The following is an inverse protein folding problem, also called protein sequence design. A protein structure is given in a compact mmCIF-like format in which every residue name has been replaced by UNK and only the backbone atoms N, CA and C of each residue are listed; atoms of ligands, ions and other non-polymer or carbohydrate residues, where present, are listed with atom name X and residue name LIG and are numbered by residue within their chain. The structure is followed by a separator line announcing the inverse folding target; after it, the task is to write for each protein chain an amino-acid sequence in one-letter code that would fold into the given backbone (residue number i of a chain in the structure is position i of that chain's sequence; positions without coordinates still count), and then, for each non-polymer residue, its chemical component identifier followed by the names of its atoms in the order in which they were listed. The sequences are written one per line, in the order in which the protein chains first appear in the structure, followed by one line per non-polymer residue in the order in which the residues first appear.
data_IF_108076647226
#
_entry.id   IF_108076647226
#
_cell.length_a   1.000
_cell.length_b   1.000
_cell.length_c   1.000
_cell.angle_alpha   90.00
_cell.angle_beta   90.00
_cell.angle_gamma   90.00
#
_symmetry.space_group_name_H-M   'P 1'
#
loop_
_entity.id
_entity.type
_entity.pdbx_description
1 polymer ?
#
# COMPACT_ATOMS: atom_id res chain seq x y z
N UNK A 1 -5.38 8.87 -21.34
CA UNK A 1 -6.96 8.41 -20.98
C UNK A 1 -6.86 6.46 -20.08
N UNK A 2 -7.58 6.55 -19.37
CA UNK A 2 -7.77 4.95 -18.93
C UNK A 2 -8.58 4.29 -19.89
N UNK A 3 -8.78 3.56 -20.54
CA UNK A 3 -10.17 2.82 -21.34
C UNK A 3 -10.87 2.80 -20.32
N UNK A 4 -12.39 2.55 -20.37
CA UNK A 4 -13.15 2.20 -19.45
C UNK A 4 -13.79 0.51 -19.95
N UNK A 5 -13.79 0.49 -21.37
CA UNK A 5 -14.64 -0.53 -21.78
C UNK A 5 -14.30 -2.01 -21.98
N UNK A 6 -13.18 -2.20 -21.38
CA UNK A 6 -13.02 -3.69 -21.13
C UNK A 6 -13.98 -4.59 -20.40
N UNK A 7 -14.40 -5.62 -21.04
CA UNK A 7 -15.62 -6.08 -20.22
C UNK A 7 -14.72 -7.02 -18.76
N UNK A 8 -15.96 -7.23 -18.12
CA UNK A 8 -15.33 -7.40 -16.45
C UNK A 8 -16.07 -8.19 -16.29
N UNK A 9 -15.72 -9.04 -15.37
CA UNK A 9 -17.20 -9.85 -14.54
C UNK A 9 -17.38 -8.79 -13.38
N UNK A 10 -18.86 -8.88 -13.22
CA UNK A 10 -19.43 -8.46 -11.97
C UNK A 10 -19.42 -9.10 -10.58
N UNK A 11 -18.90 -8.19 -9.88
CA UNK A 11 -18.67 -8.58 -8.57
C UNK A 11 -19.55 -7.97 -7.17
N UNK A 12 -20.40 -7.64 -7.27
CA UNK A 12 -21.99 -7.38 -7.19
C UNK A 12 -20.86 -6.40 -5.58
N UNK A 13 -20.07 -5.36 -6.00
CA UNK A 13 -19.82 -4.72 -4.33
C UNK A 13 -20.78 -3.77 -3.96
N UNK A 14 -21.74 -3.67 -4.51
CA UNK A 14 -22.68 -2.24 -4.18
C UNK A 14 -22.59 -1.20 -4.69
N UNK A 15 -23.60 -0.14 -4.38
CA UNK A 15 -23.30 1.26 -5.21
C UNK A 15 -22.80 1.83 -4.68
N UNK A 16 -22.54 1.82 -3.22
CA UNK A 16 -21.47 3.13 -2.37
C UNK A 16 -19.95 2.70 -2.85
N UNK A 17 -19.42 1.65 -3.04
CA UNK A 17 -18.04 0.66 -3.83
C UNK A 17 -18.37 1.03 -5.62
N UNK A 18 -19.34 1.19 -5.65
CA UNK A 18 -19.52 1.62 -7.49
C UNK A 18 -19.06 2.78 -7.63
N UNK A 19 -20.16 3.83 -6.74
CA UNK A 19 -20.01 5.33 -6.98
C UNK A 19 -18.45 5.90 -6.65
N UNK A 20 -18.15 5.18 -5.43
CA UNK A 20 -16.82 5.71 -5.08
C UNK A 20 -15.46 5.49 -6.33
N UNK A 21 -15.53 3.98 -6.66
CA UNK A 21 -14.81 3.60 -7.90
C UNK A 21 -14.68 4.88 -9.14
N UNK A 22 -16.11 4.84 -9.40
CA UNK A 22 -16.45 5.67 -10.73
C UNK A 22 -15.85 7.13 -10.45
N UNK A 23 -15.79 7.65 -8.95
CA UNK A 23 -14.72 8.69 -8.62
C UNK A 23 -13.51 8.67 -8.80
N UNK A 24 -13.14 7.59 -8.06
CA UNK A 24 -11.83 7.65 -8.29
C UNK A 24 -11.35 7.18 -9.62
N UNK A 25 -11.57 7.10 -10.15
CA UNK A 25 -11.17 6.27 -11.27
C UNK A 25 -11.12 7.59 -12.04
N UNK A 26 -11.90 8.45 -12.39
CA UNK A 26 -11.93 9.59 -13.28
C UNK A 26 -11.47 11.09 -12.31
N UNK A 27 -10.62 10.67 -11.09
CA UNK A 27 -10.01 11.71 -10.70
C UNK A 27 -8.77 11.62 -11.06
N UNK A 28 -8.45 9.81 -10.91
CA UNK A 28 -7.42 9.14 -11.54
C UNK A 28 -6.83 9.09 -12.94
N UNK A 29 -7.54 9.29 -13.60
CA UNK A 29 -7.63 9.44 -15.14
C UNK A 29 -6.70 11.05 -15.69
N UNK A 30 -7.19 11.83 -14.73
CA UNK A 30 -6.95 13.07 -15.26
C UNK A 30 -6.01 13.73 -14.63
N UNK A 31 -5.95 13.38 -12.75
CA UNK A 31 -4.78 13.94 -11.97
C UNK A 31 -3.63 13.12 -12.34
N UNK A 32 -3.39 12.00 -12.01
CA UNK A 32 -2.65 10.56 -12.29
C UNK A 32 -2.15 10.31 -12.98
N UNK A 33 -3.02 10.04 -14.33
CA UNK A 33 -2.33 9.14 -15.39
C UNK A 33 -1.32 9.91 -16.27
N UNK A 34 -1.53 10.97 -16.67
CA UNK A 34 -1.07 12.04 -17.56
C UNK A 34 0.24 12.17 -16.95
N UNK A 35 0.43 12.20 -15.89
CA UNK A 35 1.55 12.54 -14.60
C UNK A 35 2.60 10.99 -14.66
N UNK A 36 2.24 9.88 -14.79
CA UNK A 36 2.49 8.24 -14.69
C UNK A 36 4.24 8.73 -14.64
N UNK A 37 4.57 8.60 -16.08
CA UNK A 37 6.05 8.84 -16.89
C UNK A 37 6.76 9.60 -16.05
N UNK A 38 6.16 10.94 -15.68
CA UNK A 38 7.35 11.90 -15.02
C UNK A 38 7.17 11.31 -13.67
N UNK A 39 6.60 10.67 -13.29
CA UNK A 39 6.80 10.59 -11.58
C UNK A 39 7.62 9.73 -11.20
N UNK A 40 7.54 8.42 -12.38
CA UNK A 40 8.53 7.45 -12.26
C UNK A 40 10.01 8.02 -12.87
N UNK A 41 10.20 8.61 -13.90
CA UNK A 41 11.24 9.28 -14.39
C UNK A 41 11.82 9.92 -13.19
N UNK A 42 11.02 11.07 -12.40
CA UNK A 42 12.04 11.65 -11.69
C UNK A 42 12.25 11.58 -10.40
N UNK A 43 11.52 9.91 -9.37
CA UNK A 43 11.58 9.27 -8.38
C UNK A 43 10.80 10.42 -6.80
N UNK A 44 9.68 10.97 -8.12
CA UNK A 44 8.80 12.18 -7.11
C UNK A 44 7.27 11.94 -6.70
N UNK A 45 7.01 12.12 -5.44
CA UNK A 45 5.80 12.16 -5.46
C UNK A 45 5.36 13.57 -5.68
N UNK A 46 4.29 13.81 -6.22
CA UNK A 46 3.60 14.90 -6.53
C UNK A 46 2.85 15.46 -5.49
N UNK A 47 3.69 16.68 -4.46
CA UNK A 47 2.91 16.74 -3.20
C UNK A 47 1.33 17.18 -3.06
N UNK A 48 1.00 18.35 -4.59
CA UNK A 48 -0.17 18.53 -4.83
C UNK A 48 -1.35 17.54 -4.75
N UNK A 49 -1.10 16.14 -4.99
CA UNK A 49 -2.17 15.48 -4.70
C UNK A 49 -2.69 14.62 -3.62
N UNK A 50 -1.77 15.38 -2.10
CA UNK A 50 -2.27 14.93 -0.69
C UNK A 50 -3.23 15.62 -0.96
N UNK A 51 -3.79 17.28 -0.66
CA UNK A 51 -4.92 17.86 -0.62
C UNK A 51 -6.17 17.49 -1.45
N UNK A 52 -5.63 16.97 -2.76
CA UNK A 52 -6.63 16.93 -3.69
C UNK A 52 -7.08 14.80 -3.31
N UNK A 53 -6.56 14.16 -3.09
CA UNK A 53 -7.35 12.94 -2.16
C UNK A 53 -7.98 13.37 -1.22
N UNK A 54 -7.47 13.86 -0.48
CA UNK A 54 -8.06 14.80 0.75
C UNK A 54 -9.27 14.94 0.64
N UNK A 55 -9.62 15.70 -0.53
CA UNK A 55 -10.81 16.76 -0.94
C UNK A 55 -11.49 15.88 -1.74
N UNK A 56 -11.41 14.39 -2.51
CA UNK A 56 -12.00 13.59 -2.65
C UNK A 56 -12.76 12.63 -1.89
N UNK A 57 -11.93 12.59 -0.44
CA UNK A 57 -12.43 11.75 1.02
C UNK A 57 -12.01 10.46 1.14
N UNK A 58 -10.97 10.52 0.04
CA UNK A 58 -10.26 9.36 0.09
C UNK A 58 -8.79 8.83 1.40
N UNK A 59 -8.88 9.89 1.32
CA UNK A 59 -7.75 9.67 2.78
C UNK A 59 -8.01 9.33 4.10
N UNK A 60 -9.25 8.66 4.43
CA UNK A 60 -9.89 8.79 5.89
C UNK A 60 -11.27 8.23 5.43
N UNK A 61 -10.69 7.32 4.29
CA UNK A 61 -12.19 5.86 3.75
C UNK A 61 -13.04 5.17 4.82
N UNK A 62 -12.03 4.65 6.05
CA UNK A 62 -12.26 3.55 7.06
C UNK A 62 -12.75 4.72 7.93
N UNK A 63 -12.07 5.92 8.40
CA UNK A 63 -12.34 6.70 9.60
C UNK A 63 -13.65 7.33 9.84
N UNK A 64 -14.70 7.57 11.06
CA UNK A 64 -15.43 7.88 11.36
C UNK A 64 -15.30 9.50 10.85
N UNK A 65 -16.80 9.79 10.53
CA UNK A 65 -17.43 11.29 10.29
C UNK A 65 -16.68 12.30 11.10
N UNK A 66 -16.90 11.93 12.53
CA UNK A 66 -16.51 13.21 13.51
C UNK A 66 -14.90 13.66 13.20
N UNK A 67 -14.23 13.17 12.97
CA UNK A 67 -13.08 13.24 12.41
C UNK A 67 -12.40 13.54 11.19
N UNK A 68 -13.66 13.69 9.97
CA UNK A 68 -13.51 14.23 8.64
C UNK A 68 -13.48 13.10 8.15
N UNK A 69 -13.97 11.75 7.84
CA UNK A 69 -13.73 10.62 7.53
C UNK A 69 -14.51 10.27 7.09
N UNK A 70 -14.91 9.15 5.73
CA UNK A 70 -15.84 8.71 5.40
C UNK A 70 -16.86 7.59 5.45
N UNK A 71 -16.82 7.25 7.11
CA UNK A 71 -16.88 6.16 7.43
C UNK A 71 -17.50 4.91 6.85
N UNK A 72 -16.70 4.94 5.61
CA UNK A 72 -16.79 3.22 4.79
C UNK A 72 -16.35 2.11 5.30
N UNK A 73 -15.76 1.16 4.56
CA UNK A 73 -15.06 -0.44 4.91
C UNK A 73 -13.53 -0.34 4.02
N UNK A 74 -13.35 -1.30 4.31
CA UNK A 74 -12.09 -1.92 3.66
C UNK A 74 -12.50 -2.25 2.07
N UNK A 75 -13.88 -2.48 1.60
CA UNK A 75 -13.92 -3.14 0.10
C UNK A 75 -13.63 -1.62 -0.46
N UNK A 76 -14.37 -0.36 0.10
CA UNK A 76 -14.21 0.63 -0.11
C UNK A 76 -12.81 1.71 -0.69
N UNK A 77 -12.28 0.99 0.77
CA UNK A 77 -10.43 1.55 0.65
C UNK A 77 -9.51 0.69 -0.35
N UNK A 78 -9.99 -0.57 -0.47
CA UNK A 78 -9.36 -1.47 -1.40
C UNK A 78 -10.05 -0.96 -3.06
N UNK A 79 -11.26 -0.25 -2.92
CA UNK A 79 -11.72 -0.15 -4.23
C UNK A 79 -10.65 1.20 -5.14
N UNK A 80 -10.73 2.75 -3.89
CA UNK A 80 -9.77 3.27 -4.26
C UNK A 80 -8.43 2.80 -4.29
N UNK A 81 -7.62 2.09 -3.86
CA UNK A 81 -6.31 1.76 -3.86
C UNK A 81 -6.01 0.93 -5.02
N UNK A 82 -7.00 0.31 -5.81
CA UNK A 82 -6.73 -0.36 -7.07
C UNK A 82 -6.89 0.70 -8.03
N UNK A 83 -8.15 1.43 -8.19
CA UNK A 83 -8.16 2.60 -9.42
C UNK A 83 -7.15 3.51 -9.30
N UNK A 84 -6.38 3.98 -8.15
CA UNK A 84 -5.22 4.97 -7.94
C UNK A 84 -4.40 4.04 -7.96
N UNK A 85 -4.13 2.65 -7.69
CA UNK A 85 -2.62 1.93 -8.55
C UNK A 85 -2.76 1.55 -10.08
N UNK A 86 -4.13 1.72 -10.98
CA UNK A 86 -4.09 1.41 -11.98
C UNK A 86 -3.63 2.92 -13.10
N UNK A 87 -3.84 3.90 -12.51
CA UNK A 87 -3.05 5.11 -12.77
C UNK A 87 -2.06 5.31 -12.46
N UNK A 88 -1.26 5.10 -11.20
CA UNK A 88 0.27 5.19 -11.01
C UNK A 88 0.17 4.11 -9.58
N UNK A 89 1.06 2.64 -9.37
CA UNK A 89 1.28 2.15 -8.71
C UNK A 89 2.13 2.77 -7.42
N UNK A 90 2.95 3.66 -7.63
CA UNK A 90 3.95 4.55 -6.68
C UNK A 90 3.19 5.05 -5.68
N UNK A 91 2.17 6.25 -6.66
CA UNK A 91 1.05 6.96 -5.90
C UNK A 91 -0.28 5.93 -5.21
N UNK A 92 -0.56 4.87 -5.67
CA UNK A 92 -1.04 4.09 -5.05
C UNK A 92 -0.22 3.66 -3.87
N UNK A 93 0.70 3.20 -3.93
CA UNK A 93 1.52 2.68 -2.69
C UNK A 93 1.67 3.84 -1.44
N UNK A 94 2.16 5.01 -2.07
CA UNK A 94 2.12 6.30 -1.05
C UNK A 94 0.48 6.57 -0.19
N UNK A 95 -0.29 6.31 -0.75
CA UNK A 95 -1.40 6.43 -0.78
C UNK A 95 -1.80 5.88 0.43
N UNK A 96 -1.75 4.43 0.37
CA UNK A 96 -1.91 3.32 1.10
C UNK A 96 -1.35 3.30 2.11
N UNK A 97 0.36 3.74 2.40
CA UNK A 97 0.90 3.83 3.76
C UNK A 97 0.25 5.03 4.23
N UNK A 98 -0.17 5.94 3.90
CA UNK A 98 -0.60 6.96 4.29
C UNK A 98 -2.12 6.80 5.41
N UNK A 99 -2.94 6.10 4.38
CA UNK A 99 -4.54 6.06 4.58
C UNK A 99 -4.82 4.96 5.10
N UNK A 100 -4.17 3.66 5.11
CA UNK A 100 -4.12 2.14 5.61
C UNK A 100 -2.93 1.83 6.80
N UNK A 101 -1.65 2.17 6.50
CA UNK A 101 -1.18 2.21 7.40
C UNK A 101 -0.97 3.29 9.25
N UNK A 102 -0.74 4.55 8.78
CA UNK A 102 -0.78 5.45 9.65
C UNK A 102 -2.26 5.62 9.84
N UNK A 103 -2.76 6.34 9.46
CA UNK A 103 -4.54 6.84 9.34
C UNK A 103 -4.72 5.98 9.87
N UNK A 104 -5.15 4.38 9.41
CA UNK A 104 -5.63 3.26 10.35
C UNK A 104 -4.98 2.82 11.91
N UNK A 105 -3.88 3.19 11.93
CA UNK A 105 -3.18 2.85 13.14
C UNK A 105 -4.13 4.04 14.25
N UNK A 106 -4.16 4.73 13.68
CA UNK A 106 -4.41 5.99 14.62
C UNK A 106 -5.77 5.99 15.13
N UNK A 107 -6.51 5.87 13.90
CA UNK A 107 -7.88 5.41 14.19
C UNK A 107 -8.15 4.12 14.93
N UNK A 108 -7.22 3.20 15.29
CA UNK A 108 -8.05 1.56 15.86
C UNK A 108 -7.20 1.66 17.03
N UNK A 109 -6.07 2.34 17.31
CA UNK A 109 -5.60 2.18 18.43
C UNK A 109 -5.28 3.58 19.47
N UNK A 110 -5.82 5.04 18.87
CA UNK A 110 -5.53 6.45 19.20
C UNK A 110 -6.60 6.71 20.31
N UNK A 111 -6.19 7.03 21.00
CA UNK A 111 -6.81 7.68 22.63
C UNK A 111 -7.87 9.00 21.94
N UNK A 112 -8.54 9.19 22.20
CA UNK A 112 -9.95 10.26 21.68
C UNK A 112 -8.69 11.03 21.23
N UNK A 113 -7.88 12.06 21.97
CA UNK A 113 -7.07 13.53 22.20
C UNK A 113 -6.54 12.93 20.78
N UNK A 114 -5.87 11.66 21.30
CA UNK A 114 -5.03 11.71 19.49
C UNK A 114 -5.70 11.80 18.74
N UNK A 115 -6.98 10.97 18.36
CA UNK A 115 -7.87 10.74 16.84
C UNK A 115 -8.04 11.94 16.95
N UNK A 116 -8.59 13.32 17.62
CA UNK A 116 -8.67 14.57 17.36
C UNK A 116 -7.65 15.39 17.06
N UNK A 117 -6.72 14.95 17.22
CA UNK A 117 -5.20 16.14 17.27
C UNK A 117 -4.45 15.47 16.01
N UNK A 118 -4.72 14.45 15.21
CA UNK A 118 -4.31 13.83 14.19
C UNK A 118 -4.80 13.90 12.92
N UNK A 119 -6.31 12.97 12.95
CA UNK A 119 -6.74 11.97 12.14
C UNK A 119 -7.41 13.18 11.29
N UNK A 120 -8.04 14.53 11.52
CA UNK A 120 -8.64 15.89 10.14
C UNK A 120 -7.30 16.25 9.73
N UNK A 121 -6.12 16.46 10.20
CA UNK A 121 -4.93 16.72 9.00
C UNK A 121 -4.80 15.75 8.08
N UNK A 122 -4.15 14.85 8.59
CA UNK A 122 -4.03 13.58 7.65
C UNK A 122 -5.22 13.19 6.62
N UNK A 123 -6.06 13.60 7.07
CA UNK A 123 -7.75 13.16 6.53
C UNK A 123 -7.67 14.43 5.34
N UNK A 124 -7.46 15.28 5.69
CA UNK A 124 -7.67 16.64 4.72
C UNK A 124 -6.47 16.67 3.63
N UNK A 125 -5.34 15.85 3.94
CA UNK A 125 -4.23 15.94 3.48
C UNK A 125 -3.26 17.51 3.42
N UNK A 126 -3.40 18.04 4.33
CA UNK A 126 -2.40 18.67 4.81
C UNK A 126 -1.22 18.20 5.12
N UNK A 127 -1.46 17.36 6.68
CA UNK A 127 -0.71 16.66 7.07
C UNK A 127 -0.46 15.08 6.23
N UNK A 128 0.74 15.14 5.91
CA UNK A 128 1.15 13.37 5.12
C UNK A 128 1.68 12.28 6.42
N UNK A 129 1.31 11.06 6.16
CA UNK A 129 1.37 10.36 7.15
C UNK A 129 2.53 9.13 7.03
N UNK A 130 3.15 8.53 7.58
CA UNK A 130 3.60 7.35 6.99
C UNK A 130 3.87 6.35 8.48
N UNK A 131 4.60 4.77 8.48
CA UNK A 131 3.88 3.72 9.16
C UNK A 131 6.14 3.40 9.43
N UNK A 132 6.29 3.37 10.63
CA UNK A 132 7.75 2.96 10.25
C UNK A 132 8.34 2.00 11.25
N UNK A 133 8.25 0.55 11.24
CA UNK A 133 8.37 -0.32 11.56
C UNK A 133 10.09 -1.10 11.44
N UNK A 134 10.64 -1.24 10.18
CA UNK A 134 11.54 -1.87 9.57
C UNK A 134 12.80 -0.72 9.44
N UNK A 135 13.87 -1.91 9.92
CA UNK A 135 15.50 -1.31 10.11
C UNK A 135 16.57 -2.39 9.25
N UNK A 136 17.18 -1.64 8.84
CA UNK A 136 18.47 -2.42 7.86
C UNK A 136 19.02 -3.58 8.46
N UNK A 137 18.43 -4.19 9.90
CA UNK A 137 18.91 -5.47 10.52
C UNK A 137 17.49 -6.07 11.03
N UNK A 138 16.44 -5.41 10.52
CA UNK A 138 15.08 -6.23 11.03
C UNK A 138 14.12 -6.12 9.63
N UNK A 139 13.85 -6.81 9.00
CA UNK A 139 13.04 -6.66 8.27
C UNK A 139 12.24 -7.75 7.95
N UNK A 140 12.03 -8.36 7.44
CA UNK A 140 11.31 -10.23 7.89
C UNK A 140 10.75 -10.65 9.26
N UNK A 141 12.51 -10.31 9.78
CA UNK A 141 12.22 -10.33 11.94
C UNK A 141 11.82 -9.13 12.49
N UNK A 142 11.08 -8.64 11.66
CA UNK A 142 10.65 -7.11 12.41
C UNK A 142 10.65 -6.93 14.04
N UNK A 143 10.56 -7.65 14.82
CA UNK A 143 10.05 -7.84 16.30
C UNK A 143 11.94 -7.48 16.84
N UNK A 144 12.58 -8.24 15.69
CA UNK A 144 14.28 -8.22 16.11
C UNK A 144 14.82 -6.68 16.05
N UNK A 145 14.09 -5.72 15.60
CA UNK A 145 14.30 -4.20 16.05
C UNK A 145 14.97 -4.03 17.14
N UNK A 146 15.60 -2.85 16.50
CA UNK A 146 16.48 -2.53 18.08
C UNK A 146 16.38 -0.66 18.52
N UNK A 147 15.62 0.08 17.07
CA UNK A 147 15.29 1.10 17.94
C UNK A 147 15.09 1.67 19.25
N UNK A 148 15.92 1.83 19.88
CA UNK A 148 15.28 1.93 21.66
C UNK A 148 14.65 3.24 22.04
N UNK A 149 13.72 2.87 22.85
CA UNK A 149 12.82 4.46 23.32
C UNK A 149 13.52 4.31 24.76
N UNK A 150 13.86 5.11 25.87
CA UNK A 150 14.29 4.99 26.81
C UNK A 150 13.41 5.94 27.68
N UNK A 151 12.28 6.05 28.64
CA UNK A 151 12.19 6.67 29.51
C UNK A 151 12.60 7.69 30.02
N UNK A 152 12.50 9.40 30.78
CA UNK A 152 13.09 9.94 30.88
C UNK A 152 12.19 11.23 31.45
N UNK A 153 11.65 11.35 32.69
CA UNK A 153 11.00 11.98 32.97
C UNK A 153 9.25 11.70 32.39
N UNK A 154 8.87 12.66 32.11
CA UNK A 154 7.85 13.02 31.12
C UNK A 154 7.75 12.51 29.72
N UNK A 155 8.76 12.58 29.18
CA UNK A 155 9.20 11.65 27.41
C UNK A 155 9.54 10.36 27.74
N UNK A 156 9.87 9.95 26.17
CA UNK A 156 10.87 8.90 26.24
C UNK A 156 12.18 9.56 25.16
N UNK A 157 12.70 8.98 25.25
CA UNK A 157 14.36 9.50 24.59
C UNK A 157 14.86 8.36 23.24
N UNK A 158 14.17 8.65 21.81
CA UNK A 158 14.86 7.63 21.17
C UNK A 158 16.10 7.57 20.20
N UNK A 159 16.32 6.38 20.51
CA UNK A 159 17.94 6.71 19.75
C UNK A 159 17.94 5.26 18.54
N UNK A 160 18.11 5.21 17.81
CA UNK A 160 18.32 4.55 16.13
C UNK A 160 17.90 4.96 15.06
N UNK A 161 17.69 3.79 13.82
CA UNK A 161 17.69 4.33 12.86
C UNK A 161 16.41 3.11 12.31
N UNK A 162 15.51 3.77 11.22
CA UNK A 162 14.21 2.60 10.12
C UNK A 162 14.72 2.77 9.03
N UNK A 163 14.63 1.86 8.12
CA UNK A 163 15.07 2.39 6.96
C UNK A 163 13.81 1.15 6.08
N UNK A 164 13.64 1.95 4.62
CA UNK A 164 12.51 1.68 3.60
C UNK A 164 11.41 2.39 4.11
N UNK A 165 10.70 3.18 4.68
CA UNK A 165 9.98 4.08 5.09
C UNK A 165 9.50 4.73 3.73
N UNK A 166 8.30 4.29 3.63
CA UNK A 166 7.33 5.00 2.28
C UNK A 166 6.84 6.54 2.92
N UNK A 167 6.61 7.41 2.48
CA UNK A 167 5.92 8.75 2.70
C UNK A 167 7.24 9.58 3.70
N UNK A 168 8.45 8.56 4.39
CA UNK A 168 9.05 9.62 5.08
C UNK A 168 9.85 10.93 4.97
N UNK A 169 10.43 10.81 3.90
CA UNK A 169 10.87 12.47 3.81
C UNK A 169 9.67 13.49 3.36
N UNK A 170 8.44 13.11 3.26
CA UNK A 170 7.56 14.17 3.25
C UNK A 170 6.31 13.76 4.72
N UNK A 171 6.40 12.80 5.70
CA UNK A 171 5.73 12.42 6.52
C UNK A 171 5.89 13.80 7.65
N UNK A 172 4.66 14.27 8.36
CA UNK A 172 4.41 14.93 9.28
C UNK A 172 4.05 14.59 10.44
N UNK A 173 3.22 13.29 10.26
CA UNK A 173 3.22 12.65 11.68
C UNK A 173 3.18 10.90 10.93
N UNK A 174 4.28 10.12 12.24
CA UNK A 174 4.22 9.28 12.01
C UNK A 174 4.02 7.91 12.99
N UNK A 175 3.78 6.63 12.69
CA UNK A 175 3.80 5.47 13.46
C UNK A 175 5.00 4.61 13.81
N UNK A 176 5.50 5.01 14.91
CA UNK A 176 7.41 4.45 14.81
C UNK A 176 6.64 3.14 15.82
N UNK A 177 7.77 2.44 15.82
CA UNK A 177 7.92 1.21 16.85
C UNK A 177 9.19 1.15 17.48
N UNK A 178 9.50 0.88 18.49
CA UNK A 178 10.45 0.85 19.24
C UNK A 178 10.58 0.40 20.54
N UNK A 179 11.91 -0.29 20.93
CA UNK A 179 11.98 -1.32 21.91
C UNK A 179 12.16 -0.25 23.23
N UNK A 180 11.18 -0.40 23.87
CA UNK A 180 11.03 -0.08 25.29
C UNK A 180 11.34 -1.05 26.49
N UNK A 181 11.68 -1.93 26.48
CA UNK A 181 12.01 -3.05 26.79
C UNK A 181 12.96 -4.12 26.39
N UNK A 182 14.01 -3.78 26.13
CA UNK A 182 14.99 -4.82 25.21
C UNK A 182 14.94 -6.21 25.41
N UNK A 183 14.86 -6.66 26.92
CA UNK A 183 15.00 -7.63 27.19
C UNK A 183 13.13 -8.91 27.52
N UNK A 184 12.37 -8.09 27.11
CA UNK A 184 10.99 -8.98 26.63
C UNK A 184 10.68 -9.23 25.65
N UNK A 185 11.62 -8.85 24.69
CA UNK A 185 11.68 -9.04 23.28
C UNK A 185 10.90 -9.03 22.50
N UNK A 186 9.73 -9.27 21.49
CA UNK A 186 8.39 -8.87 21.20
C UNK A 186 7.33 -8.10 22.27
N UNK A 187 7.31 -8.30 23.56
CA UNK A 187 6.56 -7.90 24.57
C UNK A 187 7.27 -6.59 25.11
N UNK A 188 8.18 -6.10 24.15
CA UNK A 188 8.98 -4.74 24.87
C UNK A 188 8.87 -3.28 24.12
N UNK A 189 7.88 -4.10 22.92
CA UNK A 189 7.62 -2.93 21.84
C UNK A 189 6.41 -1.99 22.29
N UNK A 190 7.06 -0.79 22.22
CA UNK A 190 6.09 0.18 22.02
C UNK A 190 5.52 1.17 20.73
N UNK A 191 4.84 1.33 20.40
CA UNK A 191 4.32 2.28 19.50
C UNK A 191 3.96 3.78 19.73
N UNK A 192 4.84 4.46 18.80
CA UNK A 192 5.21 6.66 19.17
C UNK A 192 4.45 6.82 18.02
N UNK A 193 3.29 8.10 18.64
CA UNK A 193 3.28 8.85 17.32
C UNK A 193 4.71 10.19 17.32
N UNK A 194 5.00 10.21 16.33
CA UNK A 194 6.04 10.73 15.68
C UNK A 194 5.80 12.22 15.25
N UNK A 195 6.32 13.32 15.56
CA UNK A 195 5.62 14.11 14.51
C UNK A 195 6.78 15.04 14.08
N UNK A 196 7.03 15.48 12.28
CA UNK A 196 8.48 15.99 12.21
C UNK A 196 9.28 16.92 12.95
N UNK A 197 8.15 17.84 13.43
CA UNK A 197 9.65 19.14 14.47
C UNK A 197 10.00 18.31 15.79
N UNK A 198 9.85 17.11 15.81
CA UNK A 198 10.23 16.60 17.41
C UNK A 198 12.10 17.16 17.03
N UNK A 199 12.48 17.32 18.10
CA UNK A 199 14.16 17.56 18.62
C UNK A 199 14.67 16.08 18.36
N UNK A 200 15.40 15.76 17.94
CA UNK A 200 16.38 14.68 17.40
C UNK A 200 16.05 13.64 16.20
N UNK A 201 14.75 14.21 16.07
CA UNK A 201 13.96 13.14 14.55
C UNK A 201 14.48 13.88 13.74
N UNK A 202 15.17 13.04 11.98
CA UNK A 202 15.82 13.78 10.91
C UNK A 202 15.28 12.05 9.96
N UNK A 203 15.49 13.01 8.44
CA UNK A 203 15.13 11.70 7.37
C UNK A 203 16.70 11.91 6.67
N UNK A 204 17.19 10.81 6.26
CA UNK A 204 18.36 10.31 5.45
C UNK A 204 18.31 10.66 4.38
N UNK A 205 19.30 9.99 3.51
CA UNK A 205 18.80 9.75 1.79
C UNK A 205 17.58 9.18 1.58
N UNK A 206 16.95 9.80 0.52
CA UNK A 206 16.18 9.51 -0.11
C UNK A 206 16.52 8.20 -1.06
N UNK A 207 15.76 6.77 -1.04
CA UNK A 207 16.42 6.01 -1.59
C UNK A 207 16.07 5.81 -3.42
N UNK A 208 16.94 5.95 -4.29
CA UNK A 208 16.92 5.36 -5.50
C UNK A 208 16.46 4.20 -5.65
N UNK A 209 14.79 3.79 -5.87
CA UNK A 209 14.41 2.33 -5.74
C UNK A 209 14.36 1.48 -7.50
N UNK A 210 14.12 0.49 -7.36
CA UNK A 210 13.96 -0.02 -8.81
C UNK A 210 12.85 0.13 -9.77
N UNK A 211 11.71 0.13 -8.83
CA UNK A 211 10.02 0.65 -9.16
C UNK A 211 9.87 1.45 -8.23
N UNK A 212 8.16 1.61 -8.01
CA UNK A 212 7.53 2.43 -6.88
C UNK A 212 8.20 3.84 -6.65
N UNK A 213 8.62 4.43 -8.30
CA UNK A 213 10.05 5.23 -8.08
C UNK A 213 9.30 6.65 -7.71
N UNK A 214 8.21 7.47 -7.81
CA UNK A 214 7.34 8.41 -6.91
C UNK A 214 6.83 8.06 -5.79
N UNK A 215 6.89 7.25 -4.89
CA UNK A 215 6.77 6.71 -3.70
C UNK A 215 7.44 6.94 -3.09
N UNK A 216 8.07 8.52 -2.49
CA UNK A 216 9.55 8.70 -1.58
C UNK A 216 9.59 7.84 -0.23
N UNK A 217 10.77 7.38 -0.47
CA UNK A 217 10.63 6.62 0.32
C UNK A 217 12.84 6.91 0.65
N UNK A 218 12.56 6.73 2.37
CA UNK A 218 13.75 6.89 2.99
C UNK A 218 14.02 6.31 4.51
N UNK A 219 15.61 6.31 5.10
CA UNK A 219 15.98 5.92 6.41
C UNK A 219 15.45 7.09 6.79
N UNK A 220 14.92 6.73 8.47
CA UNK A 220 14.52 7.66 9.07
C UNK A 220 15.96 7.70 10.50
N UNK A 221 16.18 8.75 11.29
CA UNK A 221 17.23 8.77 12.03
C UNK A 221 16.80 9.13 13.26
N UNK A 222 16.73 8.54 14.31
CA UNK A 222 16.49 9.27 15.61
C UNK A 222 17.98 9.53 17.02
N UNK A 223 18.22 10.60 17.06
CA UNK A 223 19.51 11.01 17.51
C UNK A 223 18.70 11.91 19.08
N UNK A 224 18.90 11.36 20.02
CA UNK A 224 18.28 11.63 20.90
C UNK A 224 17.03 12.40 20.99
N UNK A 225 15.88 11.51 20.11
CA UNK A 225 14.72 12.09 19.95
C UNK A 225 13.95 12.50 21.36
N UNK A 226 13.44 12.82 21.33
CA UNK A 226 12.46 13.49 22.72
C UNK A 226 11.10 13.58 22.01
N UNK A 227 10.37 12.34 22.69
CA UNK A 227 8.80 11.70 22.11
C UNK A 227 7.80 12.31 23.59
N UNK A 228 7.08 12.82 23.65
CA UNK A 228 6.45 13.15 24.93
C UNK A 228 5.52 11.84 25.48
N UNK A 229 5.37 11.60 26.59
CA UNK A 229 4.73 10.41 27.00
C UNK A 229 2.93 10.48 26.50
N UNK A 230 2.82 11.30 26.25
CA UNK A 230 1.65 11.21 25.30
C UNK A 230 0.96 10.65 23.97
N UNK A 231 2.15 10.95 23.44
CA UNK A 231 2.64 10.41 22.01
C UNK A 231 2.63 8.69 22.13
N UNK A 232 2.78 7.91 23.19
CA UNK A 232 2.39 6.52 23.19
C UNK A 232 1.41 6.33 22.37
N UNK A 233 1.39 5.47 21.26
CA UNK A 233 -0.01 4.64 20.48
C UNK A 233 0.07 3.44 21.28
N UNK A 234 -1.29 3.54 21.70
CA UNK A 234 -2.11 2.11 22.11
C UNK A 234 -1.60 2.27 24.11
N UNK A 235 -0.70 1.25 24.44
CA UNK A 235 -0.26 0.91 25.42
C UNK A 235 1.03 0.69 25.97
N UNK A 236 2.00 1.10 26.91
CA UNK A 236 3.71 0.74 26.40
C UNK A 236 3.55 -0.58 26.97
N UNK A 237 5.04 -1.11 26.19
CA UNK A 237 4.74 -2.59 25.46
C UNK A 237 3.78 -3.37 24.77
N UNK A 238 2.92 -2.34 24.56
CA UNK A 238 1.85 -3.27 23.74
C UNK A 238 1.98 -2.82 22.24
N UNK A 239 3.25 -2.02 21.42
CA UNK A 239 3.38 -2.27 20.07
C UNK A 239 3.05 -3.19 19.19
N UNK A 240 3.25 -4.44 19.82
CA UNK A 240 3.21 -5.75 18.79
C UNK A 240 2.07 -5.71 18.71
N UNK A 241 1.02 -5.88 19.89
CA UNK A 241 -0.37 -5.28 19.59
C UNK A 241 -0.80 -4.98 18.48
N UNK A 242 -0.34 -3.43 18.58
CA UNK A 242 -0.59 -2.18 17.85
C UNK A 242 -0.13 -2.86 16.48
N UNK A 243 0.72 -3.11 16.20
CA UNK A 243 1.06 -3.72 14.97
C UNK A 243 0.70 -4.51 14.07
N UNK A 244 0.00 -6.10 15.07
CA UNK A 244 -0.34 -6.65 14.36
C UNK A 244 -2.29 -6.37 14.00
N UNK A 245 -2.33 -5.71 14.86
CA UNK A 245 -4.20 -4.92 14.63
C UNK A 245 -4.04 -4.09 13.22
N UNK A 246 -2.99 -3.97 12.78
CA UNK A 246 -3.44 -3.36 11.12
C UNK A 246 -2.80 -4.50 10.32
N UNK A 247 -1.88 -5.55 10.43
CA UNK A 247 -1.03 -5.82 9.40
C UNK A 247 -2.09 -6.40 8.88
N UNK A 248 -3.67 -6.99 9.68
CA UNK A 248 -3.73 -8.11 8.38
C UNK A 248 -4.93 -7.40 7.03
N UNK A 249 -5.36 -6.06 8.08
CA UNK A 249 -5.99 -5.32 7.03
C UNK A 249 -5.08 -4.13 5.78
N UNK A 250 -3.73 -3.96 6.50
CA UNK A 250 -2.64 -3.68 5.56
C UNK A 250 -2.46 -4.77 4.08
N UNK A 251 -2.13 -5.71 4.29
CA UNK A 251 -2.30 -6.92 3.62
C UNK A 251 -3.30 -6.97 2.35
N UNK A 252 -4.41 -6.87 2.88
CA UNK A 252 -5.98 -6.93 2.19
C UNK A 252 -6.17 -5.53 1.29
N UNK A 253 -5.84 -4.46 2.16
CA UNK A 253 -5.45 -3.15 1.21
C UNK A 253 -4.72 -3.04 0.38
N UNK A 254 -3.16 -3.16 0.58
CA UNK A 254 -2.41 -3.47 -0.36
C UNK A 254 -2.55 -4.46 -1.55
N UNK A 255 -2.97 -5.52 -1.40
CA UNK A 255 -3.55 -6.56 -2.76
C UNK A 255 -4.24 -6.25 -3.62
N UNK A 256 -4.73 -4.81 -3.28
CA UNK A 256 -5.64 -4.27 -4.18
C UNK A 256 -4.94 -3.50 -5.17
N UNK A 257 -3.62 -2.46 -4.97
CA UNK A 257 -2.77 -2.48 -5.72
C UNK A 257 -1.84 -3.06 -6.54
N UNK A 258 -2.06 -4.57 -6.46
CA UNK A 258 -1.77 -5.22 -7.36
C UNK A 258 -2.64 -5.68 -8.35
N UNK A 259 -4.17 -5.34 -8.04
CA UNK A 259 -5.10 -5.79 -9.06
C UNK A 259 -4.71 -4.42 -9.88
N UNK A 260 -4.79 -2.91 -9.62
CA UNK A 260 -4.40 -2.08 -10.41
C UNK A 260 -3.54 -2.31 -11.21
N UNK A 261 -2.52 -2.70 -10.94
CA UNK A 261 -1.19 -3.05 -11.91
C UNK A 261 -2.00 -4.38 -12.94
N UNK A 262 -2.11 -5.14 -12.38
CA UNK A 262 -3.22 -6.43 -13.46
C UNK A 262 -4.44 -5.24 -14.63
N UNK A 263 -4.83 -4.62 -13.86
CA UNK A 263 -5.80 -3.91 -14.35
C UNK A 263 -5.19 -2.69 -15.97
N UNK A 264 -3.94 -2.27 -15.43
CA UNK A 264 -2.83 -1.22 -16.00
C UNK A 264 -2.36 -2.09 -17.61
N UNK A 265 -2.21 -3.21 -16.84
CA UNK A 265 -1.43 -4.24 -18.52
C UNK A 265 -2.78 -4.75 -19.31
N UNK A 266 -3.71 -4.24 -18.77
CA UNK A 266 -4.80 -5.29 -19.33
C UNK A 266 -5.57 -3.79 -20.70
N UNK A 267 -5.06 -2.70 -19.82
CA UNK A 267 -5.60 -1.54 -20.59
C UNK A 267 -4.52 -1.11 -21.63
N UNK A 268 -3.31 -1.46 -21.33
CA UNK A 268 -2.16 -0.88 -22.63
C UNK A 268 -2.25 -2.27 -23.28
N UNK A 269 -2.72 -3.61 -23.17
CA UNK A 269 -2.48 -5.21 -24.13
C UNK A 269 -4.01 -4.95 -24.70
N UNK A 270 -4.72 -4.79 -24.42
CA UNK A 270 -6.37 -4.92 -25.65
C UNK A 270 -5.92 -3.90 -26.24
N UNK A 271 -6.36 -2.81 -26.46
CA UNK A 271 -5.52 -1.84 -26.99
C UNK A 271 -4.91 -2.20 -28.37
N UNK A 272 -3.90 -2.50 -27.78
CA UNK A 272 -2.65 -2.81 -28.67
C UNK A 272 -2.80 -4.00 -30.41
N UNK A 273 -2.99 -5.15 -29.06
CA UNK A 273 -3.13 -6.32 -29.96
C UNK A 273 -4.64 -6.25 -31.13
N UNK A 274 -5.68 -5.11 -31.25
CA UNK A 274 -6.34 -4.72 -31.81
C UNK A 274 -5.73 -4.13 -32.69
N UNK A 275 -4.34 -2.91 -32.94
CA UNK A 275 -4.15 -2.01 -33.36
C UNK A 275 -3.22 -2.50 -34.03
N UNK A 276 -1.83 -3.26 -33.80
CA UNK A 276 -0.75 -3.96 -34.26
C UNK A 276 -1.31 -4.74 -35.40
N UNK A 277 -0.49 -5.36 -36.27
CA UNK A 277 -1.00 -6.00 -37.62
C UNK A 277 0.67 -6.33 -37.60
N UNK A 278 0.49 -8.04 -38.26
CA UNK A 278 1.72 -8.65 -38.49
C UNK A 278 1.35 -9.76 -39.15
N UNK A 279 1.83 -10.38 -40.46
CA UNK A 279 1.12 -11.51 -41.12
C UNK A 279 -0.33 -10.56 -41.98
N UNK A 280 -0.60 -9.62 -42.26
CA UNK A 280 -1.81 -9.16 -42.77
C UNK A 280 -2.99 -8.99 -42.20
N UNK A 281 -2.45 -9.35 -40.57
CA UNK A 281 -3.95 -9.30 -39.64
C UNK A 281 -3.51 -8.89 -38.30
N UNK A 282 -4.36 -8.34 -37.33
CA UNK A 282 -3.95 -7.94 -36.21
C UNK A 282 -3.65 -8.69 -35.57
N UNK A 283 -2.60 -9.05 -34.65
CA UNK A 283 -2.24 -9.52 -33.78
C UNK A 283 -3.05 -10.27 -32.71
N UNK A 284 -4.13 -10.10 -32.25
CA UNK A 284 -5.38 -10.34 -31.65
C UNK A 284 -6.06 -11.71 -32.03
N UNK A 285 -5.81 -11.48 -33.36
CA UNK A 285 -6.29 -12.98 -34.01
C UNK A 285 -5.48 -14.42 -34.43
N UNK A 286 -4.53 -13.64 -33.47
CA UNK A 286 -3.57 -15.37 -33.59
C UNK A 286 -3.90 -16.27 -32.63
N UNK A 287 -4.12 -17.53 -32.30
CA UNK A 287 -4.40 -18.34 -30.99
C UNK A 287 -3.47 -18.09 -30.10
N UNK A 288 -2.03 -18.19 -30.61
CA UNK A 288 -0.92 -17.91 -29.35
C UNK A 288 -1.69 -16.81 -28.11
N UNK A 289 -1.62 -15.23 -29.30
CA UNK A 289 -2.21 -14.16 -28.93
C UNK A 289 -3.12 -14.41 -27.77
N UNK A 290 -4.09 -14.92 -28.32
CA UNK A 290 -5.83 -14.99 -27.46
C UNK A 290 -5.46 -16.14 -26.65
N UNK A 291 -4.38 -17.03 -26.51
CA UNK A 291 -4.80 -17.65 -25.00
C UNK A 291 -3.61 -16.69 -24.05
N UNK A 292 -2.82 -15.84 -24.69
CA UNK A 292 -2.10 -15.07 -23.47
C UNK A 292 -3.40 -14.41 -22.77
N UNK A 293 -4.21 -13.62 -23.46
CA UNK A 293 -5.18 -12.91 -23.02
C UNK A 293 -6.37 -13.41 -22.07
N UNK A 294 -6.34 -14.81 -22.81
CA UNK A 294 -7.42 -15.61 -21.76
C UNK A 294 -6.94 -16.03 -20.26
N UNK A 295 -5.23 -16.07 -20.29
CA UNK A 295 -4.62 -16.52 -18.78
C UNK A 295 -4.50 -15.41 -18.34
N UNK A 296 -4.48 -13.82 -18.70
CA UNK A 296 -4.37 -12.82 -17.97
C UNK A 296 -5.58 -12.43 -17.96
N UNK A 297 -7.08 -12.63 -18.55
CA UNK A 297 -7.77 -12.14 -17.66
C UNK A 297 -8.45 -13.18 -16.83
N UNK A 298 -8.11 -14.31 -16.88
CA UNK A 298 -8.56 -15.57 -15.71
C UNK A 298 -7.56 -15.25 -14.54
N UNK A 299 -6.57 -14.85 -14.46
CA UNK A 299 -5.52 -14.41 -13.60
C UNK A 299 -6.26 -13.62 -12.65
N UNK A 300 -6.51 -12.36 -13.80
CA UNK A 300 -7.25 -11.13 -12.81
C UNK A 300 -8.17 -11.17 -12.20
N UNK A 301 -9.10 -12.04 -12.58
CA UNK A 301 -10.35 -12.11 -12.27
C UNK A 301 -10.37 -12.84 -11.28
N UNK A 302 -9.64 -13.59 -11.10
CA UNK A 302 -9.78 -14.82 -9.25
C UNK A 302 -8.94 -13.98 -8.75
N UNK A 303 -7.81 -13.20 -8.89
CA UNK A 303 -7.38 -12.50 -7.77
C UNK A 303 -8.44 -11.09 -7.11
N UNK A 304 -9.53 -10.22 -8.62
CA UNK A 304 -10.33 -9.94 -8.10
C UNK A 304 -11.14 -10.41 -6.93
N UNK A 305 -11.69 -11.57 -7.37
CA UNK A 305 -12.76 -11.93 -6.54
C UNK A 305 -12.15 -12.73 -4.87
N UNK A 306 -11.09 -13.00 -5.21
CA UNK A 306 -10.50 -13.21 -3.79
C UNK A 306 -9.93 -12.01 -2.84
N UNK A 307 -9.93 -10.92 -3.42
CA UNK A 307 -9.09 -9.63 -2.31
C UNK A 307 -10.68 -9.32 -1.98
N UNK A 308 -11.56 -9.03 -3.57
CA UNK A 308 -12.98 -8.29 -2.32
C UNK A 308 -13.42 -9.49 -1.78
N UNK A 309 -13.50 -10.55 -1.84
CA UNK A 309 -13.97 -10.85 -0.62
C UNK A 309 -13.10 -11.25 0.87
N UNK A 310 -12.15 -11.06 0.68
CA UNK A 310 -11.32 -10.62 2.15
C UNK A 310 -11.28 -9.16 2.52
N UNK A 311 -11.42 -8.00 1.70
CA UNK A 311 -12.05 -6.75 2.36
C UNK A 311 -12.99 -7.04 2.59
N UNK A 312 -14.01 -8.08 1.95
CA UNK A 312 -15.53 -7.59 2.65
C UNK A 312 -15.67 -8.20 4.13
N UNK A 313 -14.60 -9.11 4.32
CA UNK A 313 -14.32 -10.23 5.43
C UNK A 313 -13.79 -9.16 6.90
N UNK A 314 -12.73 -8.47 6.09
CA UNK A 314 -12.81 -6.80 6.88
C UNK A 314 -13.81 -6.08 7.35
N UNK A 315 -14.50 -5.95 6.85
CA UNK A 315 -15.64 -5.48 6.97
C UNK A 315 -16.27 -5.88 8.38
N UNK A 316 -16.51 -7.27 7.79
CA UNK A 316 -17.40 -8.31 8.75
C UNK A 316 -16.71 -8.58 9.95
N UNK A 317 -15.41 -7.93 10.30
CA UNK A 317 -14.38 -8.63 11.39
C UNK A 317 -14.06 -9.81 10.72
N UNK A 318 -14.28 -10.37 10.29
CA UNK A 318 -14.18 -12.30 10.29
C UNK A 318 -12.61 -12.66 9.04
N UNK A 319 -11.77 -11.25 8.97
CA UNK A 319 -10.92 -11.48 8.35
C UNK A 319 -9.90 -12.72 9.31
N UNK A 320 -9.15 -13.66 8.83
CA UNK A 320 -8.32 -14.11 9.02
C UNK A 320 -6.80 -14.36 8.72
N UNK A 321 -5.33 -14.08 9.47
CA UNK A 321 -4.20 -13.94 9.13
C UNK A 321 -3.96 -14.48 7.67
N UNK A 322 -4.41 -15.78 8.00
CA UNK A 322 -4.00 -16.29 6.41
C UNK A 322 -4.71 -16.00 5.04
N UNK A 323 -6.08 -15.61 5.33
CA UNK A 323 -6.43 -15.35 4.14
C UNK A 323 -6.03 -13.56 3.53
N UNK A 324 -6.28 -12.66 4.67
CA UNK A 324 -5.39 -12.01 4.04
C UNK A 324 -3.73 -11.91 3.46
N UNK A 325 -3.29 -12.92 4.56
CA UNK A 325 -1.79 -13.33 3.69
C UNK A 325 -2.04 -13.92 2.20
N UNK A 326 -3.34 -15.09 2.16
CA UNK A 326 -3.23 -15.27 0.80
C UNK A 326 -3.72 -14.37 -0.37
N UNK A 327 -4.35 -13.66 -0.03
CA UNK A 327 -5.04 -12.58 -1.07
C UNK A 327 -3.71 -11.51 -1.85
N UNK A 328 -2.69 -11.22 -0.44
CA UNK A 328 -1.84 -10.28 -1.46
C UNK A 328 -0.98 -11.13 -1.97
N UNK A 329 -0.38 -12.26 -1.52
CA UNK A 329 0.42 -13.51 -2.05
C UNK A 329 0.39 -13.66 -3.17
N UNK A 330 -1.42 -13.93 -3.81
CA UNK A 330 -1.77 -14.66 -4.74
C UNK A 330 -1.55 -13.11 -5.93
N UNK A 331 -1.68 -12.01 -5.41
CA UNK A 331 -2.14 -10.94 -6.32
C UNK A 331 -1.01 -10.26 -6.91
N UNK A 332 0.13 -9.95 -5.64
CA UNK A 332 1.56 -9.71 -5.94
C UNK A 332 2.19 -10.57 -6.92
N UNK A 333 2.09 -12.04 -7.01
CA UNK A 333 3.01 -12.93 -7.82
C UNK A 333 2.22 -13.03 -9.13
N UNK A 334 1.23 -12.75 -9.36
CA UNK A 334 0.15 -13.01 -10.85
C UNK A 334 0.43 -11.26 -11.06
N UNK A 335 0.27 -10.07 -10.59
CA UNK A 335 0.83 -8.97 -10.73
C UNK A 335 1.60 -8.55 -11.60
N UNK A 336 3.08 -9.34 -11.07
CA UNK A 336 4.54 -9.21 -11.52
C UNK A 336 4.29 -10.26 -12.74
N UNK A 337 3.92 -11.84 -12.77
CA UNK A 337 3.49 -12.28 -13.77
C UNK A 337 2.81 -11.53 -15.16
N UNK A 338 1.84 -11.21 -14.86
CA UNK A 338 0.85 -10.13 -15.87
C UNK A 338 1.91 -9.34 -16.31
N UNK A 339 2.92 -8.19 -15.78
CA UNK A 339 3.36 -7.11 -16.68
C UNK A 339 4.64 -7.60 -17.64
N UNK A 340 4.78 -8.83 -16.49
CA UNK A 340 5.66 -9.50 -17.68
C UNK A 340 4.89 -10.35 -19.23
N UNK A 341 3.93 -10.63 -19.30
CA UNK A 341 3.46 -11.10 -20.51
C UNK A 341 2.72 -9.86 -20.98
N UNK A 342 2.14 -8.53 -20.48
CA UNK A 342 2.26 -7.47 -21.16
C UNK A 342 3.28 -6.66 -22.42
N UNK A 343 4.04 -6.99 -21.44
CA UNK A 343 5.86 -6.72 -22.15
C UNK A 343 6.10 -7.76 -23.59
N UNK A 344 5.29 -8.82 -23.12
CA UNK A 344 5.58 -10.16 -24.14
C UNK A 344 5.01 -9.91 -25.43
N UNK A 345 3.28 -9.69 -25.35
CA UNK A 345 2.38 -9.24 -25.92
C UNK A 345 2.59 -7.87 -26.74
N UNK A 346 3.49 -7.26 -25.86
CA UNK A 346 3.65 -5.86 -27.19
C UNK A 346 5.01 -5.98 -28.03
N UNK A 347 5.68 -7.19 -27.47
CA UNK A 347 6.98 -7.22 -28.24
C UNK A 347 8.38 -6.31 -27.72
N UNK A 348 8.58 -5.80 -29.24
CA UNK A 348 10.15 -4.88 -29.05
C UNK A 348 9.40 -3.41 -28.60
N UNK A 349 7.93 -3.37 -28.74
CA UNK A 349 7.84 -1.77 -28.05
C UNK A 349 7.47 -2.17 -26.76
N UNK A 350 6.91 -3.14 -25.94
CA UNK A 350 7.30 -3.80 -24.69
C UNK A 350 8.55 -3.46 -23.79
N UNK A 351 9.23 -3.35 -24.78
CA UNK A 351 10.70 -3.58 -24.01
C UNK A 351 11.64 -1.75 -24.05
N UNK A 352 10.44 -1.43 -24.54
CA UNK A 352 10.67 -0.13 -24.84
C UNK A 352 10.20 0.71 -23.39
N UNK A 353 11.27 1.85 -22.84
CA UNK A 353 11.05 2.56 -22.14
C UNK A 353 9.67 3.67 -22.60
N UNK A 354 9.27 3.34 -23.60
CA UNK A 354 7.89 4.83 -24.31
C UNK A 354 6.76 4.14 -23.68
N UNK A 355 6.57 2.49 -23.38
CA UNK A 355 5.63 2.25 -22.74
C UNK A 355 5.21 2.00 -21.28
N UNK A 356 4.75 1.99 -20.71
CA UNK A 356 4.46 1.77 -19.65
C UNK A 356 4.62 0.19 -18.82
N UNK A 357 4.92 -0.69 -19.53
CA UNK A 357 4.80 -2.21 -19.44
C UNK A 357 6.19 -2.28 -18.45
N UNK A 358 7.30 -1.90 -18.81
CA UNK A 358 8.34 -1.86 -18.12
C UNK A 358 8.01 -0.91 -16.50
N UNK A 359 7.69 -0.18 -16.69
CA UNK A 359 7.15 0.40 -15.28
C UNK A 359 6.45 -0.59 -14.43
N UNK A 360 5.29 -0.87 -15.12
CA UNK A 360 4.36 -1.85 -14.52
C UNK A 360 5.21 -3.22 -13.67
N UNK A 361 6.16 -3.52 -14.37
CA UNK A 361 6.77 -4.66 -14.14
C UNK A 361 7.23 -4.65 -12.64
N UNK A 362 8.32 -3.40 -12.83
CA UNK A 362 9.22 -2.97 -11.70
C UNK A 362 8.41 -2.31 -10.53
N UNK A 363 6.98 -2.18 -10.67
CA UNK A 363 6.60 -2.10 -9.99
C UNK A 363 5.92 -2.66 -9.02
N UNK A 364 5.20 -3.73 -9.71
CA UNK A 364 4.43 -5.23 -9.23
C UNK A 364 6.11 -5.66 -8.22
N UNK A 365 6.66 -5.74 -9.00
CA UNK A 365 7.85 -6.69 -7.81
C UNK A 365 7.85 -6.15 -6.52
N UNK A 366 7.36 -4.98 -6.01
CA UNK A 366 7.52 -4.04 -4.16
C UNK A 366 6.70 -5.67 -3.46
N UNK A 367 5.52 -5.73 -4.21
CA UNK A 367 4.33 -6.25 -3.68
C UNK A 367 4.46 -7.52 -3.10
N UNK A 368 6.10 -7.92 -3.86
CA UNK A 368 6.02 -9.52 -3.59
C UNK A 368 7.33 -9.47 -2.04
N UNK A 369 7.54 -8.13 -2.06
CA UNK A 369 8.50 -7.89 -1.04
C UNK A 369 8.13 -7.63 0.19
N UNK A 370 7.38 -5.92 0.25
CA UNK A 370 6.75 -5.32 1.22
C UNK A 370 5.73 -6.01 1.69
N UNK A 371 5.31 -5.57 3.34
CA UNK A 371 4.26 -6.10 4.02
C UNK A 371 4.45 -7.60 4.50
N UNK A 372 5.71 -7.88 4.72
CA UNK A 372 5.96 -9.27 4.35
C UNK A 372 6.27 -9.79 3.37
N UNK A 373 7.16 -11.07 2.82
CA UNK A 373 7.83 -11.45 1.81
C UNK A 373 6.82 -12.49 1.13
N UNK A 374 6.87 -12.73 -0.01
CA UNK A 374 6.16 -14.18 -0.74
C UNK A 374 6.52 -15.05 0.46
N UNK A 375 7.82 -15.56 0.77
CA UNK A 375 8.03 -16.88 1.64
C UNK A 375 7.26 -16.56 2.68
N UNK A 376 7.38 -15.73 3.61
CA UNK A 376 6.71 -15.18 4.64
C UNK A 376 5.68 -15.25 4.78
N UNK A 377 4.72 -14.92 4.04
CA UNK A 377 3.40 -14.97 3.90
C UNK A 377 2.66 -16.24 3.60
N UNK A 378 3.84 -17.23 2.41
CA UNK A 378 3.65 -18.97 2.75
C UNK A 378 3.98 -19.52 4.12
N UNK A 379 4.95 -19.28 4.41
CA UNK A 379 5.32 -19.76 6.24
C UNK A 379 3.97 -19.57 6.92
N UNK A 380 3.65 -18.29 7.04
CA UNK A 380 2.31 -17.96 7.99
C UNK A 380 0.93 -18.50 7.59
N UNK A 381 0.67 -18.78 6.24
CA UNK A 381 -0.56 -19.60 5.82
C UNK A 381 -0.38 -21.14 6.14
N UNK A 382 0.76 -21.82 5.73
CA UNK A 382 0.94 -22.84 6.08
C UNK A 382 1.27 -23.46 7.53
N UNK A 383 1.78 -22.70 8.38
CA UNK A 383 1.84 -22.63 9.92
C UNK A 383 0.33 -22.17 10.84
N UNK A 384 -0.40 -21.81 9.83
CA UNK A 384 -2.07 -21.39 10.65
C UNK A 384 -2.93 -22.45 9.81
N UNK A 385 -2.80 -23.16 9.12
CA UNK A 385 -3.52 -24.36 8.19
C UNK A 385 -3.24 -25.49 9.26
N UNK A 386 -1.99 -25.50 9.83
CA UNK A 386 -1.23 -26.92 10.33
C UNK A 386 -2.16 -26.87 11.66
N UNK A 387 -2.02 -25.68 12.39
CA UNK A 387 -2.62 -25.42 13.74
C UNK A 387 -4.02 -25.33 14.03
N UNK A 388 -5.00 -25.27 12.72
CA UNK A 388 -6.04 -25.36 12.70
C UNK A 388 -6.47 -26.41 12.31
N UNK A 389 -5.97 -27.61 12.32
CA UNK A 389 -6.17 -29.19 11.53
C UNK A 389 -5.54 -30.02 12.53
N UNK A 390 -4.86 -29.81 13.40
CA UNK A 390 -4.29 -30.63 14.43
C UNK A 390 -5.08 -30.86 15.48
#
# INVERSE_FOLDING_TARGET
MIPNDIPSLNYDLGETADMLRDAVRSFSADEIAPRAAEIDRSNEFPMDLWPKLGALGVLGVTVDEKYGGAGMGYLEHSVAMEEISRASASVGLSYGAHSNLCVNQIRLNGTEAQRQKYLPKLISGENVGALAMSEPGAGSDVVSMKLRAEKQGDRYVLNGTKMWITNGPDADTLVVYAKTDPEAHQHGITAFLIEKGFKGFSTAQKLDKLGMRGSNTCELVFENCEVPEENVLGQLNGGARVLMSGLDYERAVLAAGSLGIMQACMDIVVPYIHERKQFGKAIGEFQLMQGKIADMYVTMNSAKAYVYTVAKACDRGEVTRKDAAGAILYAAEKATWMALEAIQCLGGNGYNNDTATGRLLRDAKLYEIGAGTSEIRRMLIGRELFKETA
#
